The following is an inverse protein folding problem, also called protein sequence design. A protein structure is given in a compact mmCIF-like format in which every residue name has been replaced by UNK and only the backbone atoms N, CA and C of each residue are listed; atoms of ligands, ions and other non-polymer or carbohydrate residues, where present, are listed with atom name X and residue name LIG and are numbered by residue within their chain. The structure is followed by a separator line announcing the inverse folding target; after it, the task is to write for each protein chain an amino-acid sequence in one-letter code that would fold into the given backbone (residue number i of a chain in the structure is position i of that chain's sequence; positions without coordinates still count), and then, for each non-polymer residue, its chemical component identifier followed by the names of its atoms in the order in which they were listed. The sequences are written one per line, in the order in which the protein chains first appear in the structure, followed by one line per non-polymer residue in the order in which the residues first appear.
data_IF_200223690002
#
_entry.id   IF_200223690002
#
_cell.length_a   1.000
_cell.length_b   1.000
_cell.length_c   1.000
_cell.angle_alpha   90.00
_cell.angle_beta   90.00
_cell.angle_gamma   90.00
#
_symmetry.space_group_name_H-M   'P 1'
#
loop_
_entity.id
_entity.type
_entity.pdbx_description
1 polymer ?
#
# COMPACT_ATOMS: atom_id res chain seq x y z
N UNK A 1 6.87 19.17 8.88
CA UNK A 1 6.29 18.42 7.73
C UNK A 1 7.67 17.66 7.01
N UNK A 2 8.38 16.78 6.66
CA UNK A 2 9.41 16.10 6.84
C UNK A 2 9.21 15.20 4.86
N UNK A 3 9.35 15.75 3.78
CA UNK A 3 9.07 14.84 2.42
C UNK A 3 10.10 14.00 2.02
N UNK A 4 10.06 12.44 2.12
CA UNK A 4 11.64 11.72 1.95
C UNK A 4 11.16 11.55 0.71
N UNK A 5 9.86 11.40 -0.46
CA UNK A 5 9.99 11.05 -1.72
C UNK A 5 10.44 9.63 -2.00
N UNK A 6 10.21 9.13 -1.09
CA UNK A 6 10.85 7.65 -1.40
C UNK A 6 11.65 7.52 -0.74
N UNK A 7 12.98 8.16 -0.57
CA UNK A 7 14.11 8.17 -0.19
C UNK A 7 14.23 7.88 1.03
N UNK A 8 15.22 6.45 1.26
CA UNK A 8 15.69 5.53 2.70
C UNK A 8 16.83 6.23 3.22
N UNK A 9 17.65 6.89 2.68
CA UNK A 9 18.93 8.10 3.74
C UNK A 9 17.92 9.15 3.83
N UNK A 10 17.27 9.91 3.05
CA UNK A 10 16.08 10.69 3.48
C UNK A 10 15.25 10.72 4.65
N UNK A 11 14.95 9.57 4.85
CA UNK A 11 14.08 8.99 6.29
C UNK A 11 14.89 8.84 7.35
N UNK A 12 16.29 8.35 6.79
CA UNK A 12 16.35 8.01 7.85
C UNK A 12 17.61 9.07 8.53
N UNK A 13 17.73 10.33 8.13
CA UNK A 13 18.31 11.79 8.60
C UNK A 13 17.80 12.24 9.38
N UNK A 14 16.16 12.84 8.47
CA UNK A 14 14.99 13.19 9.69
C UNK A 14 14.50 12.50 10.46
N UNK A 15 14.50 11.23 10.56
CA UNK A 15 14.12 10.87 11.72
C UNK A 15 15.80 10.67 13.29
N UNK A 16 16.32 11.04 12.40
CA UNK A 16 17.78 11.18 13.56
C UNK A 16 17.60 12.85 13.50
N UNK A 17 17.82 13.90 13.08
CA UNK A 17 16.75 15.06 13.49
C UNK A 17 16.11 15.11 14.33
N UNK A 18 14.74 14.65 14.20
CA UNK A 18 13.34 14.55 15.03
C UNK A 18 13.80 13.68 16.74
N UNK A 19 14.48 13.00 16.73
CA UNK A 19 15.07 12.41 17.96
C UNK A 19 15.91 13.40 18.50
N UNK A 20 16.90 13.89 17.89
CA UNK A 20 17.65 15.14 18.63
C UNK A 20 16.89 15.86 18.84
N UNK A 21 15.70 16.07 18.24
CA UNK A 21 15.04 17.82 18.42
C UNK A 21 13.62 17.58 19.55
N UNK A 22 14.04 16.25 20.41
CA UNK A 22 13.21 15.96 21.51
C UNK A 22 11.98 16.49 21.25
N UNK A 23 11.67 15.58 20.17
CA UNK A 23 9.59 15.67 19.68
C UNK A 23 9.00 14.60 20.62
N UNK A 24 7.84 15.29 21.21
CA UNK A 24 7.01 14.54 22.02
C UNK A 24 6.15 13.33 21.70
N UNK A 25 6.50 12.93 19.71
CA UNK A 25 5.63 11.80 19.59
C UNK A 25 6.02 11.82 17.71
N UNK A 26 5.72 10.64 17.52
CA UNK A 26 6.08 10.61 15.93
C UNK A 26 5.15 9.88 14.92
N UNK A 27 4.63 10.57 14.11
CA UNK A 27 4.14 9.83 12.83
C UNK A 27 4.63 9.95 12.01
N UNK A 28 4.83 8.55 11.33
CA UNK A 28 5.22 7.92 10.27
C UNK A 28 4.25 7.35 9.35
N UNK A 29 4.25 8.12 7.88
CA UNK A 29 3.69 7.84 6.51
C UNK A 29 4.46 7.11 5.81
N UNK A 30 4.47 5.38 5.42
CA UNK A 30 5.70 5.60 4.26
C UNK A 30 5.16 4.42 3.66
N UNK A 31 5.25 4.71 2.62
CA UNK A 31 5.14 3.07 1.59
C UNK A 31 5.92 2.11 2.24
N UNK A 32 7.00 1.92 2.48
CA UNK A 32 8.03 1.29 3.06
C UNK A 32 8.76 1.44 4.38
N UNK A 33 8.87 0.54 4.96
CA UNK A 33 9.50 0.75 6.74
C UNK A 33 11.07 -0.72 6.22
N UNK A 34 11.88 -0.43 6.12
CA UNK A 34 13.15 -1.21 5.97
C UNK A 34 13.31 -1.55 7.57
N UNK A 35 14.32 -2.41 7.46
CA UNK A 35 14.25 -3.26 9.17
C UNK A 35 15.11 -2.57 9.83
N UNK A 36 16.02 -1.28 9.12
CA UNK A 36 17.03 -0.72 9.89
C UNK A 36 16.62 0.77 10.68
N UNK A 37 15.42 1.28 9.40
CA UNK A 37 14.37 2.10 10.20
C UNK A 37 13.74 1.60 11.13
N UNK A 38 12.80 0.41 11.21
CA UNK A 38 12.59 -0.27 12.77
C UNK A 38 13.42 -0.21 13.77
N UNK A 39 14.50 -0.76 13.31
CA UNK A 39 15.66 -0.80 14.63
C UNK A 39 15.68 0.73 15.36
N UNK A 40 15.67 1.63 14.52
CA UNK A 40 16.39 2.93 14.59
C UNK A 40 15.03 3.28 15.58
N UNK A 41 13.98 3.31 14.92
CA UNK A 41 12.95 3.49 15.57
C UNK A 41 12.50 2.56 17.34
N UNK A 42 13.05 1.45 17.36
CA UNK A 42 12.82 0.54 18.16
C UNK A 42 13.97 0.76 19.35
N UNK A 43 14.68 1.47 19.47
CA UNK A 43 15.89 2.31 20.17
C UNK A 43 15.36 3.69 20.55
N UNK A 44 14.03 4.18 20.48
CA UNK A 44 13.50 5.19 20.66
C UNK A 44 12.33 4.95 21.58
N UNK A 45 12.57 4.07 22.65
CA UNK A 45 11.51 3.82 23.48
C UNK A 45 10.72 4.68 24.08
N UNK A 46 11.48 5.69 24.62
CA UNK A 46 10.19 6.53 25.48
C UNK A 46 9.71 7.72 24.07
N UNK A 47 9.43 7.42 22.72
CA UNK A 47 8.73 8.24 22.02
C UNK A 47 7.53 7.62 21.17
N UNK A 48 6.47 8.18 21.79
CA UNK A 48 4.93 6.89 21.36
C UNK A 48 5.24 7.19 19.47
N UNK A 49 4.22 6.34 18.94
CA UNK A 49 4.44 6.40 17.29
C UNK A 49 3.92 5.67 16.75
N UNK A 50 3.50 6.26 15.88
CA UNK A 50 1.88 5.73 15.34
C UNK A 50 2.57 5.44 13.85
N UNK A 51 2.32 4.35 13.58
CA UNK A 51 2.45 4.09 11.55
C UNK A 51 1.58 3.69 10.95
N UNK A 52 1.13 4.81 10.10
CA UNK A 52 -0.08 4.39 8.85
C UNK A 52 0.14 3.72 7.68
N UNK A 53 -0.75 3.52 6.90
CA UNK A 53 -0.24 2.32 5.55
C UNK A 53 0.41 1.08 6.27
N UNK A 54 1.36 0.91 6.22
CA UNK A 54 1.97 -0.19 6.24
C UNK A 54 3.02 -0.42 7.62
N UNK A 55 3.39 -1.67 8.65
CA UNK A 55 4.09 -1.84 9.50
C UNK A 55 4.06 -2.98 9.90
N UNK A 56 5.09 -3.67 10.58
CA UNK A 56 4.98 -4.79 11.29
C UNK A 56 4.16 -4.31 12.42
N UNK A 57 3.45 -5.81 12.83
CA UNK A 57 3.33 -5.94 14.24
C UNK A 57 4.50 -5.58 15.54
N UNK A 58 4.51 -4.49 16.08
CA UNK A 58 5.53 -4.18 17.40
C UNK A 58 5.22 -3.57 18.16
N UNK A 59 5.36 -4.19 19.84
CA UNK A 59 4.44 -3.61 21.00
C UNK A 59 4.45 -2.42 21.17
N UNK A 60 5.74 -1.69 20.35
CA UNK A 60 6.28 -0.01 20.97
C UNK A 60 5.55 0.46 19.83
N UNK A 61 5.10 0.10 18.75
CA UNK A 61 4.35 0.95 17.61
C UNK A 61 2.81 0.80 17.62
N UNK A 62 1.62 1.74 17.68
CA UNK A 62 0.92 1.83 17.16
C UNK A 62 0.87 1.82 15.52
N UNK A 63 -0.19 0.99 14.77
CA UNK A 63 -0.36 0.88 13.15
C UNK A 63 -1.68 1.50 12.90
N UNK A 64 -2.13 2.19 12.05
CA UNK A 64 -3.28 2.18 10.97
C UNK A 64 -3.21 2.18 9.95
N UNK A 65 -4.00 1.28 9.73
CA UNK A 65 -4.10 0.24 8.67
C UNK A 65 -5.41 0.23 7.60
N UNK A 66 -5.73 0.22 6.38
CA UNK A 66 -6.99 0.12 5.63
C UNK A 66 -6.92 -0.88 5.61
N UNK A 67 -8.13 -1.69 5.14
CA UNK A 67 -8.46 -3.22 4.75
C UNK A 67 -8.09 -3.26 2.98
N UNK A 68 -6.87 -3.58 2.95
CA UNK A 68 -6.49 -3.22 1.31
C UNK A 68 -7.49 -4.76 0.72
N UNK A 69 -7.50 -5.97 1.08
CA UNK A 69 -8.56 -6.83 0.70
C UNK A 69 -9.56 -6.58 0.58
N UNK A 70 -10.35 -5.84 1.68
CA UNK A 70 -11.63 -5.93 1.86
C UNK A 70 -12.10 -4.31 0.92
N UNK A 71 -10.88 -3.50 0.40
CA UNK A 71 -11.31 -2.52 -0.23
C UNK A 71 -11.24 -2.98 -2.10
N UNK A 72 -10.43 -4.39 -2.45
CA UNK A 72 -10.06 -4.44 -3.54
C UNK A 72 -11.58 -5.40 -3.90
N UNK A 73 -12.23 -6.12 -2.74
CA UNK A 73 -13.09 -6.66 -2.52
C UNK A 73 -14.52 -5.95 -2.86
N UNK A 74 -15.00 -5.02 -2.33
CA UNK A 74 -16.13 -3.95 -2.48
C UNK A 74 -15.80 -3.36 -3.54
N UNK A 75 -15.08 -2.47 -3.87
CA UNK A 75 -14.43 -2.16 -5.62
C UNK A 75 -15.22 -3.29 -6.63
N UNK A 76 -14.64 -4.10 -6.69
CA UNK A 76 -14.94 -5.17 -7.83
C UNK A 76 -16.52 -5.59 -7.45
N UNK A 77 -16.74 -6.29 -6.48
CA UNK A 77 -17.90 -6.26 -6.25
C UNK A 77 -19.10 -5.49 -6.64
N UNK A 78 -18.72 -3.97 -6.24
CA UNK A 78 -19.91 -3.13 -6.85
C UNK A 78 -19.78 -3.52 -8.34
N UNK A 79 -18.93 -3.04 -9.12
CA UNK A 79 -19.18 -3.66 -10.53
C UNK A 79 -19.81 -4.85 -11.01
N UNK A 80 -19.36 -5.94 -10.28
CA UNK A 80 -20.20 -7.20 -10.37
C UNK A 80 -21.72 -6.83 -10.35
N UNK A 81 -22.20 -6.42 -9.36
CA UNK A 81 -23.86 -6.35 -8.63
C UNK A 81 -24.31 -5.03 -10.14
N UNK A 82 -23.60 -4.13 -10.56
CA UNK A 82 -24.10 -3.25 -11.87
C UNK A 82 -24.01 -4.10 -12.95
N UNK A 83 -23.61 -5.47 -12.80
CA UNK A 83 -23.65 -6.45 -14.22
C UNK A 83 -22.61 -6.31 -15.15
N UNK A 84 -21.82 -5.74 -14.53
CA UNK A 84 -20.16 -6.24 -15.41
C UNK A 84 -19.39 -7.54 -14.91
N UNK A 85 -19.51 -8.14 -15.96
CA UNK A 85 -18.69 -9.55 -16.05
C UNK A 85 -16.83 -9.35 -16.41
N UNK A 86 -16.94 -8.84 -17.49
CA UNK A 86 -15.57 -8.43 -17.87
C UNK A 86 -14.40 -7.59 -17.16
N UNK A 87 -14.17 -7.62 -15.85
CA UNK A 87 -13.48 -6.61 -15.29
C UNK A 87 -11.63 -7.10 -14.83
N UNK A 88 -11.01 -5.48 -15.58
CA UNK A 88 -9.60 -6.01 -15.44
C UNK A 88 -9.17 -5.49 -14.43
N UNK A 89 -8.13 -5.50 -13.50
CA UNK A 89 -7.53 -5.28 -12.45
C UNK A 89 -6.31 -4.14 -12.86
N UNK A 90 -5.94 -3.06 -12.74
CA UNK A 90 -4.57 -2.56 -13.17
C UNK A 90 -4.17 -2.22 -11.27
N UNK A 91 -3.42 -3.05 -10.90
CA UNK A 91 -2.52 -2.83 -9.63
C UNK A 91 -1.12 -1.89 -9.49
N UNK A 92 -0.91 -1.64 -8.39
CA UNK A 92 0.57 -0.86 -8.58
C UNK A 92 1.49 -1.66 -8.31
N UNK A 93 3.06 -1.75 -7.98
CA UNK A 93 4.05 -2.68 -7.97
C UNK A 93 3.87 -3.82 -6.82
N UNK A 94 3.87 -4.78 -6.97
CA UNK A 94 3.41 -6.00 -6.45
C UNK A 94 4.84 -7.08 -5.18
N UNK A 95 5.56 -5.75 -5.46
CA UNK A 95 6.33 -5.63 -3.95
C UNK A 95 5.53 -5.19 -2.69
N UNK A 96 4.49 -4.37 -2.62
CA UNK A 96 3.97 -3.54 -2.08
C UNK A 96 2.91 -4.35 -1.56
N UNK A 97 2.53 -4.97 -0.28
CA UNK A 97 1.54 -5.58 0.82
C UNK A 97 0.64 -5.28 -0.16
N UNK A 98 0.18 -3.80 -0.02
CA UNK A 98 -1.16 -3.38 0.33
C UNK A 98 -1.84 -3.56 -1.36
N UNK A 99 -0.75 -3.48 -2.50
CA UNK A 99 -1.46 -3.77 -3.36
C UNK A 99 -1.69 -5.15 -4.40
N UNK A 100 -0.94 -6.58 -3.32
CA UNK A 100 -1.21 -7.59 -3.21
C UNK A 100 -2.37 -8.01 -2.60
N UNK A 101 -2.37 -7.18 -1.45
CA UNK A 101 -4.10 -7.51 -0.79
C UNK A 101 -5.10 -7.12 -1.13
N UNK A 102 -5.29 -5.83 -2.48
CA UNK A 102 -6.23 -5.63 -3.16
C UNK A 102 -6.93 -6.70 -4.40
N UNK A 103 -5.32 -6.73 -5.15
CA UNK A 103 -5.49 -7.93 -6.04
C UNK A 103 -6.61 -9.03 -5.38
N UNK A 104 -5.96 -9.82 -4.34
CA UNK A 104 -6.68 -10.90 -3.50
C UNK A 104 -8.04 -10.66 -3.05
N UNK A 105 -8.29 -9.37 -2.98
CA UNK A 105 -9.95 -8.59 -2.65
C UNK A 105 -10.61 -8.78 -4.33
N UNK A 106 -9.80 -8.66 -4.81
CA UNK A 106 -10.48 -8.37 -6.92
C UNK A 106 -10.97 -10.24 -6.87
N UNK A 107 -9.57 -10.99 -6.90
CA UNK A 107 -10.10 -12.35 -7.12
C UNK A 107 -11.07 -13.26 -6.42
N UNK A 108 -11.14 -12.67 -5.14
CA UNK A 108 -11.96 -13.40 -4.21
C UNK A 108 -13.70 -12.73 -4.66
N UNK A 109 -14.01 -11.83 -5.33
CA UNK A 109 -15.07 -10.95 -5.30
C UNK A 109 -15.66 -11.43 -6.58
N UNK A 110 -14.94 -11.75 -8.00
CA UNK A 110 -14.95 -12.45 -9.45
C UNK A 110 -15.15 -13.95 -8.65
N UNK A 111 -14.24 -14.67 -8.04
CA UNK A 111 -14.48 -16.02 -8.11
C UNK A 111 -16.15 -16.82 -7.17
N UNK A 112 -16.46 -15.39 -5.95
CA UNK A 112 -17.96 -15.65 -5.35
C UNK A 112 -18.86 -15.56 -6.62
N UNK A 113 -18.69 -14.67 -7.51
CA UNK A 113 -19.52 -14.29 -8.49
C UNK A 113 -19.43 -15.36 -10.06
N UNK A 114 -18.97 -16.36 -9.68
CA UNK A 114 -18.33 -17.67 -10.78
C UNK A 114 -18.23 -16.71 -11.91
N UNK A 115 -16.91 -15.77 -11.93
CA UNK A 115 -16.64 -15.03 -13.08
C UNK A 115 -14.98 -15.48 -13.12
N UNK A 116 -14.54 -15.76 -14.66
CA UNK A 116 -13.07 -16.32 -14.40
C UNK A 116 -12.39 -15.04 -14.67
N UNK A 117 -11.17 -14.77 -13.91
CA UNK A 117 -10.22 -13.72 -14.21
C UNK A 117 -9.70 -13.92 -15.19
N UNK A 118 -9.82 -13.09 -16.43
CA UNK A 118 -8.48 -12.78 -17.32
C UNK A 118 -7.44 -12.22 -16.69
N UNK A 119 -6.37 -12.83 -16.96
CA UNK A 119 -4.79 -12.75 -16.32
C UNK A 119 -3.82 -12.06 -17.41
N UNK A 120 -4.53 -11.47 -18.65
CA UNK A 120 -4.25 -10.55 -19.81
C UNK A 120 -4.34 -9.88 -18.91
N UNK A 121 -5.59 -9.02 -18.49
CA UNK A 121 -6.33 -7.99 -17.88
C UNK A 121 -5.80 -7.46 -16.61
N UNK A 122 -4.96 -8.20 -15.86
CA UNK A 122 -4.42 -8.37 -14.75
C UNK A 122 -2.75 -7.30 -15.17
N UNK A 123 -2.69 -6.10 -14.76
CA UNK A 123 -1.50 -4.98 -14.99
C UNK A 123 -1.26 -4.43 -13.60
N UNK A 124 0.03 -5.12 -14.20
CA UNK A 124 0.84 -3.91 -12.72
C UNK A 124 1.81 -2.13 -13.51
N UNK A 125 1.20 -1.42 -12.82
CA UNK A 125 1.41 -0.38 -12.83
C UNK A 125 2.70 0.19 -12.07
N UNK A 126 2.95 1.48 -12.16
CA UNK A 126 4.02 2.05 -11.55
C UNK A 126 3.57 3.18 -10.39
N UNK A 127 2.50 3.56 -10.32
CA UNK A 127 1.60 4.58 -10.00
C UNK A 127 1.89 6.05 -10.32
N UNK A 128 2.39 5.82 -11.70
CA UNK A 128 2.45 6.89 -12.39
C UNK A 128 0.95 7.26 -13.33
N UNK A 129 0.54 7.99 -13.54
CA UNK A 129 -1.46 8.33 -14.54
C UNK A 129 -0.75 8.19 -15.62
N UNK A 130 0.32 8.96 -16.19
CA UNK A 130 0.64 8.47 -17.72
C UNK A 130 0.91 6.67 -17.86
N UNK A 131 1.60 6.09 -17.23
CA UNK A 131 1.82 4.59 -17.36
C UNK A 131 0.81 3.70 -16.84
N UNK A 132 -0.08 4.32 -16.19
CA UNK A 132 -1.88 3.81 -16.35
C UNK A 132 -2.38 3.77 -17.53
N UNK A 133 -2.87 5.07 -18.16
CA UNK A 133 -3.42 4.79 -19.39
C UNK A 133 -2.87 4.23 -20.48
N UNK A 134 -1.66 4.35 -20.48
CA UNK A 134 -1.23 3.15 -21.53
C UNK A 134 -1.22 1.67 -21.35
N UNK A 135 -1.22 1.43 -20.10
CA UNK A 135 -1.46 -0.27 -19.86
C UNK A 135 -3.03 -0.33 -20.26
N UNK A 136 -3.99 0.53 -19.55
CA UNK A 136 -5.22 0.37 -19.74
C UNK A 136 -5.86 0.38 -21.42
N UNK A 137 -4.86 1.18 -22.08
CA UNK A 137 -5.08 1.27 -23.84
C UNK A 137 -4.47 -0.05 -24.37
N UNK A 138 -3.64 -0.99 -23.77
CA UNK A 138 -3.18 -1.57 -24.38
C UNK A 138 -3.87 -3.00 -23.96
N UNK A 139 -4.46 -2.97 -23.27
CA UNK A 139 -5.33 -4.01 -23.04
C UNK A 139 -6.88 -4.46 -23.37
N UNK A 140 -7.44 -3.23 -24.34
CA UNK A 140 -8.36 -2.96 -25.34
C UNK A 140 -8.07 -3.34 -26.38
N UNK A 141 -7.21 -3.97 -27.35
CA UNK A 141 -6.96 -4.10 -27.98
C UNK A 141 -7.26 -6.34 -28.14
#
# INVERSE_FOLDING_TARGET
MCNTEGNLAKQRDYLRMLAEKRVDGLLVMCSDLDEQLLQLLERQKDLPMVIMDWGPESPQTDNIQDNAELGGYVATKFFIEHGHKAIGCLTGHSEKVACRERLKGFRKAMSEAGLAVNEDWLLEGDFECESAVKAAEASLQ
#
